data_IF_495022379112
#
_entry.id   IF_495022379112
#
_cell.length_a   1.000
_cell.length_b   1.000
_cell.length_c   1.000
_cell.angle_alpha   90.00
_cell.angle_beta   90.00
_cell.angle_gamma   90.00
#
_symmetry.space_group_name_H-M   'P 1'
#
loop_
_entity.id
_entity.type
_entity.pdbx_description
1 polymer ?
#
# COMPACT_ATOMS: atom_id res chain seq x y z
N UNK A 1 14.31 -6.22 8.06
CA UNK A 1 14.48 -6.24 6.37
C UNK A 1 12.92 -6.71 5.70
N UNK A 2 12.60 -5.43 5.08
CA UNK A 2 11.17 -5.76 4.68
C UNK A 2 11.42 -6.41 2.63
N UNK A 3 10.81 -7.53 2.08
CA UNK A 3 11.23 -8.12 1.03
C UNK A 3 9.59 -7.74 0.16
N UNK A 4 9.78 -8.08 -0.93
CA UNK A 4 8.01 -7.26 -1.70
C UNK A 4 8.06 -7.12 -2.95
N UNK A 5 7.70 -7.92 -3.56
CA UNK A 5 7.65 -7.63 -5.25
C UNK A 5 6.74 -6.08 -5.82
N UNK A 6 6.42 -5.16 -4.80
CA UNK A 6 5.94 -3.64 -5.01
C UNK A 6 7.07 -3.14 -5.89
N UNK A 7 8.61 -3.46 -5.20
CA UNK A 7 9.89 -2.50 -5.83
C UNK A 7 10.33 -3.17 -7.26
N UNK A 8 10.51 -2.45 -7.74
CA UNK A 8 11.21 -2.77 -9.30
C UNK A 8 12.74 -3.69 -9.12
N UNK A 9 12.78 -4.38 -10.17
CA UNK A 9 14.13 -5.69 -10.31
C UNK A 9 15.51 -4.56 -10.08
N UNK A 10 16.28 -5.10 -9.09
CA UNK A 10 17.59 -4.08 -8.81
C UNK A 10 17.64 -3.15 -8.40
N UNK A 11 15.96 -2.72 -7.58
CA UNK A 11 16.44 -1.50 -6.68
C UNK A 11 16.12 -1.60 -4.98
N UNK A 12 16.72 -1.10 -4.50
CA UNK A 12 16.49 -1.17 -3.13
C UNK A 12 16.09 0.25 -2.49
N UNK A 13 15.63 0.28 -1.33
CA UNK A 13 15.06 1.66 -0.55
C UNK A 13 15.96 1.40 0.83
N UNK A 14 16.53 2.53 1.00
CA UNK A 14 16.80 2.46 2.59
C UNK A 14 16.79 3.94 3.14
N UNK A 15 16.65 4.21 4.20
CA UNK A 15 16.25 5.00 4.93
C UNK A 15 15.56 5.16 6.73
N UNK A 16 15.06 5.89 6.87
CA UNK A 16 14.47 5.73 8.13
C UNK A 16 13.39 6.17 8.49
N UNK A 17 12.28 4.80 8.35
CA UNK A 17 10.86 4.67 7.91
C UNK A 17 10.56 5.24 9.24
N UNK A 18 10.70 5.56 10.42
CA UNK A 18 9.98 7.01 11.39
C UNK A 18 10.07 7.92 11.04
N UNK A 19 10.53 8.27 9.90
CA UNK A 19 10.09 10.07 9.26
C UNK A 19 8.86 9.46 8.11
N UNK A 20 8.68 8.39 7.72
CA UNK A 20 6.90 8.55 7.21
C UNK A 20 6.18 8.38 7.88
N UNK A 21 5.03 9.02 7.52
CA UNK A 21 3.62 9.17 7.96
C UNK A 21 2.59 8.76 7.34
N UNK A 22 1.89 7.54 7.54
CA UNK A 22 0.71 7.07 7.78
C UNK A 22 -0.80 7.42 8.17
N UNK A 23 -1.44 8.36 7.61
CA UNK A 23 -2.45 8.61 8.01
C UNK A 23 -3.55 8.57 7.73
N UNK A 24 -4.18 7.00 8.20
CA UNK A 24 -5.54 5.98 8.09
C UNK A 24 -6.77 7.08 8.39
N UNK A 25 -7.43 7.39 7.31
CA UNK A 25 -8.84 7.75 7.48
C UNK A 25 -9.85 6.47 8.35
N UNK A 26 -9.51 5.93 9.16
CA UNK A 26 -10.14 5.08 10.10
C UNK A 26 -9.31 3.85 9.73
N UNK A 27 -10.46 2.52 9.57
CA UNK A 27 -9.89 1.22 9.28
C UNK A 27 -10.47 0.19 7.95
N UNK A 28 -10.40 -0.73 7.57
CA UNK A 28 -10.75 -1.24 6.27
C UNK A 28 -12.51 -1.02 6.03
N UNK A 29 -12.48 -0.49 5.63
CA UNK A 29 -14.18 -0.56 4.79
C UNK A 29 -14.56 -1.62 4.53
N UNK A 30 -15.78 -2.07 4.21
CA UNK A 30 -16.33 -3.76 3.47
C UNK A 30 -17.73 -3.63 3.31
N UNK A 31 -17.67 -3.39 1.55
CA UNK A 31 -19.46 -3.50 1.44
C UNK A 31 -19.27 -4.63 0.55
N UNK A 32 -20.47 -5.06 1.23
CA UNK A 32 -21.30 -6.59 0.48
C UNK A 32 -22.22 -6.28 -0.37
N UNK A 33 -21.93 -6.79 -1.53
CA UNK A 33 -23.25 -6.59 -2.80
C UNK A 33 -23.40 -7.98 -3.60
N UNK A 34 -24.90 -8.41 -2.49
CA UNK A 34 -25.34 -10.03 -3.21
C UNK A 34 -26.02 -9.42 -4.31
N UNK A 35 -26.65 -8.17 -5.21
CA UNK A 35 -27.54 -8.02 -5.77
C UNK A 35 -26.94 -7.76 -7.28
N UNK A 36 -25.60 -7.07 -7.32
CA UNK A 36 -25.11 -6.87 -8.78
C UNK A 36 -24.67 -7.74 -9.96
N UNK A 37 -23.94 -8.79 -9.01
CA UNK A 37 -24.57 -10.46 -9.42
C UNK A 37 -25.29 -11.65 -9.12
N UNK A 38 -26.13 -11.30 -8.26
CA UNK A 38 -27.26 -12.19 -7.56
C UNK A 38 -27.69 -13.16 -8.91
N UNK A 39 -27.69 -12.61 -9.71
CA UNK A 39 -28.70 -13.85 -10.98
C UNK A 39 -27.49 -14.84 -11.31
N UNK A 40 -26.46 -14.38 -10.78
CA UNK A 40 -25.38 -15.88 -11.33
C UNK A 40 -24.85 -16.38 -10.10
N UNK A 41 -25.78 -16.03 -8.87
CA UNK A 41 -24.83 -16.60 -7.40
C UNK A 41 -23.47 -15.96 -6.75
N UNK A 42 -23.20 -14.94 -7.62
CA UNK A 42 -21.93 -14.82 -7.55
C UNK A 42 -22.31 -13.00 -5.84
N UNK A 43 -21.30 -12.89 -5.03
CA UNK A 43 -21.47 -12.19 -4.14
C UNK A 43 -20.06 -11.50 -4.62
N UNK A 44 -20.44 -10.01 -4.45
CA UNK A 44 -19.17 -9.00 -4.69
C UNK A 44 -18.99 -8.23 -3.23
N UNK A 45 -17.47 -8.33 -2.81
CA UNK A 45 -17.27 -8.16 -1.52
C UNK A 45 -15.92 -6.65 -2.43
N UNK A 46 -16.58 -5.61 -1.44
CA UNK A 46 -15.26 -4.34 -2.28
C UNK A 46 -14.85 -4.11 -0.83
N UNK A 47 -13.71 -3.90 -0.50
CA UNK A 47 -12.79 -3.03 -0.20
C UNK A 47 -12.11 -2.16 0.27
N UNK A 48 -12.06 -1.22 1.03
CA UNK A 48 -11.90 -0.09 0.91
C UNK A 48 -10.74 0.42 2.35
N UNK A 49 -10.16 1.42 1.91
CA UNK A 49 -8.79 1.34 2.81
C UNK A 49 -7.84 2.54 2.48
N UNK A 50 -8.27 4.16 3.06
CA UNK A 50 -8.40 5.09 2.88
C UNK A 50 -6.79 6.00 3.33
N UNK A 51 -5.90 6.25 2.98
CA UNK A 51 -4.52 6.49 3.90
C UNK A 51 -4.33 7.54 2.66
N UNK A 52 -3.55 8.94 3.52
CA UNK A 52 -2.41 9.60 3.29
C UNK A 52 -1.41 9.37 3.57
N UNK A 53 -0.16 9.79 2.73
CA UNK A 53 1.05 9.16 2.92
C UNK A 53 2.30 10.80 2.71
N UNK A 54 3.14 10.79 3.66
CA UNK A 54 4.04 11.94 3.64
C UNK A 54 4.96 11.37 4.03
N UNK A 55 6.18 12.36 3.55
CA UNK A 55 7.41 12.31 4.56
C UNK A 55 8.15 13.59 5.05
N UNK A 56 8.39 13.37 5.83
CA UNK A 56 8.70 14.67 7.42
C UNK A 56 10.39 15.10 6.49
N UNK A 57 11.78 14.01 6.50
CA UNK A 57 12.66 14.00 6.07
C UNK A 57 12.83 13.78 4.76
N UNK A 58 12.87 14.10 3.91
CA UNK A 58 13.17 13.62 2.71
C UNK A 58 14.74 13.30 2.65
N UNK A 59 15.78 13.53 2.71
CA UNK A 59 17.07 13.12 3.16
C UNK A 59 17.32 12.08 3.67
N UNK A 60 16.33 11.48 4.34
CA UNK A 60 16.64 10.77 5.76
C UNK A 60 16.50 9.61 4.72
N UNK A 61 15.97 9.31 3.22
CA UNK A 61 16.04 8.41 2.13
C UNK A 61 16.95 8.00 1.15
N UNK A 62 17.47 7.12 0.52
CA UNK A 62 18.10 7.02 -0.42
C UNK A 62 17.28 5.24 -1.64
N UNK A 63 17.18 5.66 -2.84
CA UNK A 63 17.03 4.85 -3.66
C UNK A 63 18.07 4.06 -4.47
N UNK A 64 18.72 2.87 -3.90
CA UNK A 64 19.95 2.52 -4.34
C UNK A 64 19.14 1.42 -5.99
N UNK A 65 20.33 1.10 -6.93
CA UNK A 65 20.77 0.43 -7.73
C UNK A 65 21.58 -0.30 -7.49
N UNK A 66 21.00 -1.51 -7.51
CA UNK A 66 22.24 -2.75 -7.60
C UNK A 66 22.31 -3.25 -9.17
N UNK A 67 23.64 -3.34 -9.39
CA UNK A 67 24.11 -3.71 -10.44
C UNK A 67 25.07 -4.97 -10.17
N UNK A 68 24.78 -6.22 -10.93
CA UNK A 68 25.50 -7.18 -10.84
C UNK A 68 27.29 -6.93 -10.64
#
# INVERSE_FOLDING_TARGET
MIETTHVAAGTAYFGLFQHVMIATFGGLDIVVDPYTNGSTGVVNIYAYQLADVGVLRPDAFQKVTLTA
#
